data_IF_965259964240
#
_entry.id   IF_965259964240
#
_cell.length_a   1.000
_cell.length_b   1.000
_cell.length_c   1.000
_cell.angle_alpha   90.00
_cell.angle_beta   90.00
_cell.angle_gamma   90.00
#
_symmetry.space_group_name_H-M   'P 1'
#
loop_
_entity.id
_entity.type
_entity.pdbx_description
1 polymer ?
#
# COMPACT_ATOMS: atom_id res chain seq x y z
N UNK A 1 10.46 -25.44 7.12
CA UNK A 1 11.13 -24.52 6.15
C UNK A 1 11.90 -23.86 7.34
N UNK A 2 13.47 -23.61 7.08
CA UNK A 2 14.59 -23.02 8.01
C UNK A 2 13.80 -21.53 7.62
N UNK A 3 14.12 -20.49 8.22
CA UNK A 3 14.20 -19.17 7.71
C UNK A 3 15.68 -18.65 7.03
N UNK A 4 15.65 -17.91 6.19
CA UNK A 4 17.00 -18.03 6.03
C UNK A 4 16.78 -16.49 5.02
N UNK A 5 18.25 -15.83 5.18
CA UNK A 5 18.40 -14.70 4.55
C UNK A 5 17.66 -13.96 3.27
N UNK A 6 17.80 -15.14 2.32
CA UNK A 6 17.33 -15.16 0.86
C UNK A 6 16.33 -15.11 0.70
N UNK A 7 15.48 -15.93 1.54
CA UNK A 7 14.20 -16.17 1.67
C UNK A 7 13.24 -14.65 2.65
N UNK A 8 14.28 -14.28 3.21
CA UNK A 8 13.71 -12.68 4.32
C UNK A 8 14.01 -11.42 3.55
N UNK A 9 15.24 -11.70 2.46
CA UNK A 9 15.16 -10.19 1.68
C UNK A 9 14.15 -10.19 0.35
N UNK A 10 14.19 -11.47 -0.01
CA UNK A 10 12.75 -11.62 -0.96
C UNK A 10 11.30 -10.89 -0.45
N UNK A 11 11.35 -11.37 0.98
CA UNK A 11 9.70 -10.82 1.32
C UNK A 11 9.94 -9.56 1.87
N UNK A 12 10.94 -8.81 2.16
CA UNK A 12 11.02 -7.56 2.37
C UNK A 12 11.36 -6.51 1.14
N UNK A 13 11.58 -7.12 0.09
CA UNK A 13 11.65 -6.80 -1.04
C UNK A 13 10.01 -6.28 -1.58
N UNK A 14 9.17 -7.21 -1.53
CA UNK A 14 8.02 -7.28 -1.40
C UNK A 14 7.13 -6.28 -0.70
N UNK A 15 7.74 -6.00 0.59
CA UNK A 15 7.07 -5.35 1.63
C UNK A 15 7.74 -4.05 0.97
N UNK A 16 8.59 -3.43 0.15
CA UNK A 16 9.41 -2.44 0.44
C UNK A 16 8.61 -1.91 -1.21
N UNK A 17 7.90 -2.89 -1.99
CA UNK A 17 6.85 -2.37 -3.52
C UNK A 17 5.82 -2.09 -2.85
N UNK A 18 5.45 -2.59 -1.84
CA UNK A 18 4.05 -2.23 -1.14
C UNK A 18 4.05 -1.09 -0.66
N UNK A 19 5.07 -0.65 0.34
CA UNK A 19 4.78 0.78 1.41
C UNK A 19 5.48 1.81 0.23
N UNK A 20 6.17 1.48 -1.07
CA UNK A 20 6.23 2.80 -1.83
C UNK A 20 5.66 2.97 -2.88
N UNK A 21 4.41 2.11 -3.26
CA UNK A 21 3.16 1.95 -4.03
C UNK A 21 2.51 2.84 -2.97
N UNK A 22 2.35 2.36 -2.10
CA UNK A 22 1.41 3.18 -1.24
C UNK A 22 1.52 4.78 -0.33
N UNK A 23 3.27 5.05 -0.47
CA UNK A 23 3.27 6.41 -0.09
C UNK A 23 3.44 7.14 -1.33
N UNK A 24 3.34 6.28 -2.79
CA UNK A 24 3.48 7.56 -4.23
C UNK A 24 1.82 7.79 -4.50
N UNK A 25 0.87 6.74 -4.30
CA UNK A 25 -0.40 6.68 -5.09
C UNK A 25 -0.75 7.40 -3.56
N UNK A 26 -0.72 7.25 -2.69
CA UNK A 26 -1.21 8.31 -0.80
C UNK A 26 -1.11 9.80 -1.74
N UNK A 27 0.11 10.08 -1.78
CA UNK A 27 0.50 11.51 -1.65
C UNK A 27 -0.16 12.25 -2.89
N UNK A 28 0.36 10.91 -4.31
CA UNK A 28 -0.49 11.85 -5.21
C UNK A 28 -2.28 11.87 -5.39
N UNK A 29 -3.02 10.73 -4.57
CA UNK A 29 -3.95 11.12 -4.67
C UNK A 29 -4.54 12.02 -4.04
N UNK A 30 -3.76 12.71 -2.68
CA UNK A 30 -4.00 13.53 -2.06
C UNK A 30 -3.84 14.81 -2.45
N UNK A 31 -2.60 14.86 -3.02
CA UNK A 31 -2.92 16.00 -4.05
C UNK A 31 -3.42 16.90 -5.35
N UNK A 32 -4.06 15.06 -5.72
CA UNK A 32 -5.06 15.26 -6.65
C UNK A 32 -4.58 15.18 -8.24
N UNK A 33 -3.48 14.83 -7.71
CA UNK A 33 -2.35 14.88 -9.22
C UNK A 33 -2.34 13.59 -9.73
N UNK A 34 -3.37 12.49 -9.46
CA UNK A 34 -2.92 11.36 -10.33
C UNK A 34 -4.29 11.27 -11.19
N UNK A 35 -3.51 11.69 -12.50
CA UNK A 35 -4.42 11.72 -14.04
C UNK A 35 -5.39 10.24 -13.99
N UNK A 36 -6.14 10.57 -14.22
CA UNK A 36 -6.72 9.25 -14.80
C UNK A 36 -6.53 8.77 -16.20
N UNK A 37 -6.03 7.51 -15.51
CA UNK A 37 -5.35 6.55 -16.67
C UNK A 37 -5.05 5.24 -16.33
N UNK A 38 -4.89 4.05 -17.48
CA UNK A 38 -6.04 2.75 -17.61
C UNK A 38 -4.51 2.36 -17.22
N UNK A 39 -3.35 2.39 -16.53
CA UNK A 39 -2.09 1.70 -15.96
C UNK A 39 -1.98 1.63 -14.41
N UNK A 40 -2.29 2.67 -13.64
CA UNK A 40 -1.93 2.46 -12.00
C UNK A 40 -3.52 3.10 -11.49
N UNK A 41 -3.84 2.83 -10.32
CA UNK A 41 -4.96 3.06 -9.47
C UNK A 41 -5.88 2.51 -9.45
N UNK A 42 -7.32 3.17 -8.62
CA UNK A 42 -8.17 2.18 -8.10
C UNK A 42 -8.91 1.97 -9.33
N UNK A 43 -8.93 0.62 -10.12
CA UNK A 43 -9.42 0.84 -11.07
C UNK A 43 -11.42 -0.23 -10.85
N UNK A 44 -12.03 0.52 -10.69
CA UNK A 44 -13.54 0.10 -10.34
C UNK A 44 -14.16 0.63 -11.44
N UNK A 45 -15.65 0.07 -11.51
CA UNK A 45 -16.79 0.74 -12.37
C UNK A 45 -17.10 1.89 -12.34
N UNK A 46 -16.53 2.18 -10.73
CA UNK A 46 -17.13 3.49 -10.42
C UNK A 46 -16.48 4.40 -10.42
N UNK A 47 -14.88 3.92 -10.20
CA UNK A 47 -14.06 5.20 -9.88
C UNK A 47 -13.56 5.66 -11.83
N UNK A 48 -14.15 4.84 -12.59
CA UNK A 48 -13.87 5.09 -14.00
C UNK A 48 -14.53 6.00 -15.14
N UNK A 49 -15.96 6.11 -14.38
CA UNK A 49 -17.20 6.95 -15.14
C UNK A 49 -16.95 8.58 -14.98
N UNK A 50 -16.08 8.83 -14.44
CA UNK A 50 -15.76 10.39 -14.25
C UNK A 50 -14.58 10.70 -13.39
N UNK A 51 -14.05 11.44 -14.16
CA UNK A 51 -12.57 12.12 -13.29
C UNK A 51 -13.28 12.94 -12.12
N UNK A 52 -14.26 12.81 -11.66
CA UNK A 52 -14.74 13.70 -10.09
C UNK A 52 -14.97 12.46 -9.68
N UNK A 53 -15.91 11.11 -9.88
CA UNK A 53 -15.55 10.13 -9.30
C UNK A 53 -13.70 9.51 -8.72
N UNK A 54 -13.09 9.34 -9.77
CA UNK A 54 -11.59 9.36 -9.65
C UNK A 54 -11.01 9.61 -8.80
N UNK A 55 -10.99 11.68 -8.91
CA UNK A 55 -10.45 11.98 -7.85
C UNK A 55 -11.24 12.10 -6.66
N UNK A 56 -12.50 11.51 -5.92
CA UNK A 56 -13.10 11.47 -5.29
C UNK A 56 -12.76 10.08 -4.46
N UNK A 57 -12.36 9.19 -5.05
CA UNK A 57 -11.86 8.12 -4.91
C UNK A 57 -10.69 7.60 -4.39
N UNK A 58 -9.44 8.75 -5.01
CA UNK A 58 -8.16 8.88 -4.86
C UNK A 58 -7.75 9.70 -3.19
N UNK A 59 -8.56 10.47 -3.45
CA UNK A 59 -8.40 11.14 -2.45
C UNK A 59 -9.21 10.83 -0.60
N UNK A 60 -10.58 10.14 -0.68
CA UNK A 60 -10.30 9.04 -0.01
C UNK A 60 -9.46 8.09 0.11
N UNK A 61 -9.17 7.15 -0.38
CA UNK A 61 -8.15 6.48 -0.18
C UNK A 61 -6.85 6.82 0.29
N UNK A 62 -6.57 7.89 -0.03
CA UNK A 62 -5.34 8.43 0.51
C UNK A 62 -4.20 8.80 1.66
N UNK A 63 -5.39 8.78 2.74
CA UNK A 63 -4.91 8.46 4.20
C UNK A 63 -4.69 7.26 4.57
N UNK A 64 -5.46 6.39 4.13
CA UNK A 64 -5.14 5.00 4.49
C UNK A 64 -3.69 4.43 3.88
N UNK A 65 -3.39 5.01 2.49
CA UNK A 65 -2.29 4.58 1.60
C UNK A 65 -1.24 5.06 2.35
N UNK A 66 -1.17 6.67 2.75
CA UNK A 66 0.02 7.25 3.74
C UNK A 66 0.16 6.47 4.89
N UNK A 67 -1.04 6.28 5.76
CA UNK A 67 -0.65 5.73 6.98
C UNK A 67 -0.37 4.22 6.69
N UNK A 68 -0.44 3.35 5.97
CA UNK A 68 0.25 2.23 5.81
C UNK A 68 1.63 2.61 5.00
N UNK A 69 1.89 3.45 4.16
CA UNK A 69 3.43 3.49 3.78
C UNK A 69 4.51 4.18 4.69
N UNK A 70 4.14 4.80 5.74
CA UNK A 70 4.55 5.01 7.24
C UNK A 70 4.94 3.65 7.77
N UNK A 71 4.12 3.21 7.81
CA UNK A 71 4.10 1.91 8.30
C UNK A 71 5.08 0.68 8.74
N UNK A 72 4.62 0.64 6.92
CA UNK A 72 5.74 -0.53 5.97
C UNK A 72 7.09 0.00 5.74
N UNK A 73 7.79 1.49 5.96
CA UNK A 73 8.74 1.79 6.37
C UNK A 73 9.56 1.74 7.65
N UNK A 74 8.39 1.84 8.68
CA UNK A 74 8.82 1.26 10.28
C UNK A 74 9.17 -0.09 9.83
N UNK A 75 8.48 -0.93 9.76
CA UNK A 75 8.19 -2.78 9.39
C UNK A 75 9.55 -2.75 8.70
N UNK A 76 10.17 -2.42 7.91
CA UNK A 76 11.47 -2.57 7.16
C UNK A 76 12.29 -1.82 7.70
N UNK A 77 12.22 -0.95 7.97
CA UNK A 77 13.91 -0.70 9.35
C UNK A 77 14.03 -1.38 10.46
N UNK A 78 12.86 -1.83 11.30
CA UNK A 78 12.86 -2.96 12.55
C UNK A 78 13.95 -4.41 11.54
N UNK A 79 12.96 -4.39 10.76
CA UNK A 79 13.16 -5.76 9.91
C UNK A 79 14.79 -6.05 9.49
N UNK A 80 15.25 -4.59 8.45
CA UNK A 80 16.69 -4.56 8.60
C UNK A 80 17.64 -4.90 9.69
N UNK A 81 17.51 -3.91 11.25
CA UNK A 81 18.16 -4.08 12.38
C UNK A 81 18.26 -5.28 12.57
N UNK A 82 17.08 -5.89 12.56
CA UNK A 82 17.19 -7.93 12.82
C UNK A 82 17.96 -8.47 12.05
N UNK A 83 18.08 -8.37 10.94
CA UNK A 83 18.90 -8.80 9.89
C UNK A 83 20.26 -8.64 10.07
N UNK A 84 20.59 -7.57 10.37
CA UNK A 84 22.36 -7.29 11.34
C UNK A 84 22.39 -8.09 12.37
N UNK A 85 21.50 -7.86 13.25
CA UNK A 85 21.91 -9.22 14.39
C UNK A 85 21.74 -10.86 14.20
N UNK A 86 21.42 -10.99 13.12
CA UNK A 86 21.38 -12.20 12.12
C UNK A 86 20.34 -12.85 13.20
N UNK A 87 18.86 -12.18 13.30
CA UNK A 87 18.25 -12.32 13.38
C UNK A 87 16.88 -12.73 12.77
N UNK A 88 17.17 -13.82 11.61
CA UNK A 88 16.26 -14.27 10.60
C UNK A 88 14.79 -14.34 11.08
N UNK A 89 14.32 -14.89 11.61
CA UNK A 89 13.28 -15.04 12.12
C UNK A 89 12.00 -14.50 12.53
N UNK A 90 12.65 -13.12 13.50
CA UNK A 90 12.17 -12.06 13.74
C UNK A 90 12.20 -10.70 12.61
N UNK A 91 13.29 -11.03 11.93
CA UNK A 91 13.36 -9.91 10.84
C UNK A 91 11.96 -10.73 9.62
N UNK A 92 11.90 -11.95 9.29
CA UNK A 92 11.17 -12.32 8.59
C UNK A 92 9.37 -12.17 9.47
N UNK A 93 8.90 -12.81 10.18
CA UNK A 93 8.22 -12.25 10.90
C UNK A 93 7.46 -10.85 10.86
N UNK A 94 8.44 -9.85 11.32
CA UNK A 94 8.14 -8.25 11.38
C UNK A 94 7.42 -7.91 9.93
N UNK A 95 8.53 -8.53 8.95
CA UNK A 95 8.49 -8.49 6.83
C UNK A 95 6.75 -8.90 7.07
N UNK A 96 6.07 -10.42 7.22
CA UNK A 96 5.39 -11.05 7.24
C UNK A 96 3.54 -10.24 7.26
N UNK A 97 4.14 -9.93 9.02
CA UNK A 97 3.24 -8.92 9.31
C UNK A 97 2.95 -7.61 8.79
N UNK A 98 4.00 -7.25 8.43
CA UNK A 98 3.89 -5.76 7.45
C UNK A 98 3.28 -5.80 6.00
N UNK A 99 3.54 -7.10 5.55
CA UNK A 99 3.01 -7.63 4.21
C UNK A 99 1.37 -7.69 4.43
N UNK A 100 1.05 -8.35 5.03
CA UNK A 100 -0.81 -9.11 5.43
C UNK A 100 -1.32 -7.74 5.93
N UNK A 101 -0.27 -6.92 6.68
CA UNK A 101 -1.45 -5.50 6.63
C UNK A 101 -0.96 -4.54 5.66
N UNK A 102 0.03 -4.75 4.82
CA UNK A 102 -0.28 -3.69 3.84
C UNK A 102 -1.03 -4.15 2.35
N UNK A 103 -1.18 -5.73 2.45
CA UNK A 103 -2.15 -5.99 1.79
C UNK A 103 -3.66 -5.73 2.09
N UNK A 104 -4.34 -5.71 3.70
CA UNK A 104 -5.11 -5.41 4.48
C UNK A 104 -5.80 -3.89 4.26
N UNK A 105 -4.84 -3.09 4.16
CA UNK A 105 -4.83 -1.40 4.25
C UNK A 105 -5.13 -1.41 2.65
N UNK A 106 -4.55 -1.78 1.68
CA UNK A 106 -4.50 -2.10 0.32
C UNK A 106 -5.93 -2.01 0.04
N UNK A 107 -6.71 -2.91 0.50
CA UNK A 107 -8.26 -3.33 0.67
C UNK A 107 -8.98 -2.21 0.75
N UNK A 108 -8.58 -1.97 2.34
CA UNK A 108 -9.38 -1.22 2.45
C UNK A 108 -9.52 0.05 2.27
N UNK A 109 -8.39 0.68 1.42
CA UNK A 109 -8.25 1.98 1.35
C UNK A 109 -9.21 1.94 -0.63
N UNK A 110 -8.87 0.72 -1.53
CA UNK A 110 -9.47 0.46 -2.69
C UNK A 110 -11.29 0.18 -1.92
N UNK A 111 -11.38 -0.25 -1.01
CA UNK A 111 -12.96 -0.72 -0.43
C UNK A 111 -13.84 1.29 -0.75
N UNK A 112 -12.91 2.22 0.54
CA UNK A 112 -13.33 3.17 0.64
C UNK A 112 -13.25 4.37 -0.82
N UNK A 113 -12.21 4.08 -1.21
CA UNK A 113 -12.17 4.99 -2.87
C UNK A 113 -13.35 4.54 -3.47
N UNK A 114 -13.54 3.16 -3.76
CA UNK A 114 -14.70 2.72 -4.60
C UNK A 114 -16.45 3.20 -3.98
N UNK A 115 -16.35 3.21 -2.86
CA UNK A 115 -17.66 3.97 -1.92
C UNK A 115 -17.88 5.29 -2.45
N UNK A 116 -16.60 5.88 -1.83
CA UNK A 116 -16.74 7.81 -2.52
C UNK A 116 -17.23 7.60 -3.73
N UNK A 117 -16.70 6.83 -4.57
CA UNK A 117 -17.02 6.97 -6.41
C UNK A 117 -18.72 6.77 -6.76
N UNK A 118 -19.44 5.47 -5.88
CA UNK A 118 -20.48 5.24 -5.93
C UNK A 118 -21.24 7.49 -5.81
N UNK A 119 -20.93 7.54 -5.28
CA UNK A 119 -21.60 9.13 -5.42
C UNK A 119 -21.54 9.84 -6.72
N UNK A 120 -20.57 9.57 -7.33
CA UNK A 120 -21.09 10.27 -8.38
C UNK A 120 -21.32 9.69 -9.48
N UNK A 121 -21.98 7.94 -9.33
CA UNK A 121 -22.31 7.39 -10.33
C UNK A 121 -23.55 7.42 -10.46
N UNK A 122 -24.80 8.32 -11.78
CA UNK A 122 -26.56 8.35 -11.80
C UNK A 122 -26.38 6.41 -11.92
#
# INVERSE_FOLDING_TARGET
MRVDLASTLSLMFGLLALALTASTLGRMGAEGRLPRNNSVGLKTRHTMASDEAWLAAHRRAAPTLQLFGIAGWLFLIIAAIFCFTQNFTVAFALTAIGFALGVAMMLVAGSKGNKAAKEFCP
#
